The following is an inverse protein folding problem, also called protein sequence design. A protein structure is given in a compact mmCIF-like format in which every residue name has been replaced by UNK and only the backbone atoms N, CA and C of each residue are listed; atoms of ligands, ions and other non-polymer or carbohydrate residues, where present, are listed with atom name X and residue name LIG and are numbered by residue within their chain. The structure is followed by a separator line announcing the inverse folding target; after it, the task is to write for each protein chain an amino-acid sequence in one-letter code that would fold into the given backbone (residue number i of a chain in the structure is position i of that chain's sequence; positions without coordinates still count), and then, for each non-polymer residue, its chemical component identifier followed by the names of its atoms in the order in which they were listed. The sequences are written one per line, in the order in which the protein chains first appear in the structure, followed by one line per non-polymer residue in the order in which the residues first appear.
data_IF_397737493806
#
_entry.id   IF_397737493806
#
_cell.length_a   1.000
_cell.length_b   1.000
_cell.length_c   1.000
_cell.angle_alpha   90.00
_cell.angle_beta   90.00
_cell.angle_gamma   90.00
#
_symmetry.space_group_name_H-M   'P 1'
#
loop_
_entity.id
_entity.type
_entity.pdbx_description
1 polymer ?
#
# COMPACT_ATOMS: atom_id res chain seq x y z
N UNK A 1 -9.04 -12.09 -5.14
CA UNK A 1 -9.28 -10.51 -6.49
C UNK A 1 -9.80 -9.29 -5.91
N UNK A 2 -10.17 -9.42 -4.85
CA UNK A 2 -10.54 -8.05 -4.24
C UNK A 2 -9.59 -7.02 -3.34
N UNK A 3 -8.50 -7.49 -3.06
CA UNK A 3 -7.79 -6.52 -2.81
C UNK A 3 -7.00 -5.32 -3.64
N UNK A 4 -6.64 -5.61 -5.01
CA UNK A 4 -5.83 -4.83 -5.98
C UNK A 4 -7.18 -4.02 -6.38
N UNK A 5 -8.58 -4.39 -6.58
CA UNK A 5 -9.18 -3.43 -6.64
C UNK A 5 -9.44 -1.95 -5.79
N UNK A 6 -9.40 -2.56 -4.77
CA UNK A 6 -9.55 -1.86 -3.30
C UNK A 6 -8.33 -1.12 -3.20
N UNK A 7 -7.13 -1.21 -3.56
CA UNK A 7 -5.80 -0.37 -3.69
C UNK A 7 -6.01 0.60 -5.01
N UNK A 8 -6.40 0.00 -6.06
CA UNK A 8 -7.05 0.88 -7.79
C UNK A 8 -7.72 1.82 -6.89
N UNK A 9 -9.20 1.13 -6.42
CA UNK A 9 -10.47 1.99 -6.28
C UNK A 9 -10.05 3.58 -4.98
N UNK A 10 -9.14 3.33 -4.12
CA UNK A 10 -8.35 4.13 -3.34
C UNK A 10 -7.37 5.29 -4.24
N UNK A 11 -6.59 4.72 -5.12
CA UNK A 11 -6.15 5.72 -6.06
C UNK A 11 -6.70 6.15 -7.02
N UNK A 12 -7.79 5.60 -7.17
CA UNK A 12 -8.90 6.44 -8.04
C UNK A 12 -9.44 7.50 -7.58
N UNK A 13 -10.05 7.27 -6.41
CA UNK A 13 -10.66 8.43 -5.52
C UNK A 13 -9.58 9.27 -5.12
N UNK A 14 -7.90 9.43 -4.81
CA UNK A 14 -7.49 10.15 -4.56
C UNK A 14 -7.11 11.36 -6.17
N UNK A 15 -6.89 10.46 -7.28
CA UNK A 15 -6.56 10.90 -8.30
C UNK A 15 -8.12 12.08 -8.20
N UNK A 16 -9.41 11.56 -8.24
CA UNK A 16 -10.17 12.30 -8.50
C UNK A 16 -10.65 13.59 -7.20
N UNK A 17 -10.15 13.11 -5.89
CA UNK A 17 -9.77 14.00 -4.57
C UNK A 17 -8.82 15.25 -5.14
N UNK A 18 -7.91 15.53 -6.13
CA UNK A 18 -7.14 16.44 -6.32
C UNK A 18 -7.79 17.37 -7.43
N UNK A 19 -9.27 17.37 -7.59
CA UNK A 19 -9.90 18.10 -8.58
C UNK A 19 -10.89 18.92 -7.78
N UNK A 20 -11.34 18.09 -6.27
CA UNK A 20 -12.42 18.89 -5.20
C UNK A 20 -11.99 19.11 -3.91
N UNK A 21 -12.16 19.60 -3.11
CA UNK A 21 -11.77 20.91 -2.02
C UNK A 21 -11.88 19.92 -0.39
N UNK A 22 -11.62 18.48 -0.58
CA UNK A 22 -10.55 17.59 0.74
C UNK A 22 -9.86 17.37 0.45
N UNK A 23 -8.41 17.67 0.88
CA UNK A 23 -7.30 17.27 0.49
C UNK A 23 -6.86 16.38 1.18
N UNK A 24 -6.72 14.84 1.06
CA UNK A 24 -6.09 13.41 1.89
C UNK A 24 -4.28 13.99 2.37
N UNK A 25 -3.88 13.59 3.43
CA UNK A 25 -2.47 14.13 3.94
C UNK A 25 -1.93 13.08 3.04
N UNK A 26 -0.84 13.49 2.68
CA UNK A 26 0.22 13.17 1.58
C UNK A 26 0.74 11.58 1.96
N UNK A 27 1.00 11.29 3.38
CA UNK A 27 1.23 10.15 4.50
C UNK A 27 0.21 8.95 4.33
N UNK A 28 -1.13 9.94 3.47
CA UNK A 28 -2.35 8.56 3.96
C UNK A 28 -2.04 7.42 2.95
N UNK A 29 -2.48 7.46 1.75
CA UNK A 29 -1.96 6.75 0.37
C UNK A 29 -0.82 5.64 1.08
N UNK A 30 0.28 5.62 1.42
CA UNK A 30 1.44 5.21 1.97
C UNK A 30 0.96 3.85 3.02
N UNK A 31 0.45 4.95 3.95
CA UNK A 31 0.62 4.44 5.77
C UNK A 31 -0.65 3.28 5.26
N UNK A 32 -1.79 3.32 4.55
CA UNK A 32 -2.83 2.80 4.00
C UNK A 32 -2.46 1.75 3.81
N UNK A 33 -1.33 1.67 2.98
CA UNK A 33 -0.92 0.28 2.10
C UNK A 33 0.04 -0.56 2.96
N UNK A 34 0.62 0.05 3.87
CA UNK A 34 1.47 -0.63 4.86
C UNK A 34 0.66 -1.32 5.82
N UNK A 35 -0.58 -0.72 6.38
CA UNK A 35 -1.65 -1.24 7.13
C UNK A 35 -2.09 -2.59 6.45
N UNK A 36 -2.79 -2.31 5.54
CA UNK A 36 -3.25 -3.62 4.46
C UNK A 36 -2.29 -4.47 4.35
N UNK A 37 -1.12 -4.26 3.78
CA UNK A 37 0.37 -5.83 3.68
C UNK A 37 0.57 -5.79 4.94
N UNK A 38 1.26 -5.05 5.86
CA UNK A 38 1.42 -5.78 6.79
C UNK A 38 0.39 -6.70 7.60
N UNK A 39 -0.75 -5.82 7.89
CA UNK A 39 -1.87 -6.36 8.88
C UNK A 39 -2.49 -7.88 8.32
N UNK A 40 -2.24 -7.87 6.53
CA UNK A 40 -2.42 -8.62 6.12
C UNK A 40 -1.33 -10.56 6.37
N UNK A 41 0.08 -9.54 6.50
CA UNK A 41 1.03 -10.70 6.65
C UNK A 41 0.90 -11.36 7.97
N UNK A 42 0.62 -10.37 8.79
CA UNK A 42 -0.27 -10.63 10.58
C UNK A 42 -1.14 -11.60 10.28
N UNK A 43 -2.25 -11.73 9.67
CA UNK A 43 -3.56 -12.29 9.91
C UNK A 43 -3.24 -13.69 9.36
N UNK A 44 -2.50 -13.37 8.30
CA UNK A 44 -2.04 -14.95 7.87
C UNK A 44 -1.10 -15.45 8.58
N UNK A 45 0.32 -15.35 8.92
CA UNK A 45 0.83 -15.73 10.12
C UNK A 45 0.11 -16.20 11.25
N UNK A 46 -1.02 -15.97 11.34
CA UNK A 46 -1.62 -15.82 12.46
C UNK A 46 -2.64 -17.40 12.51
N UNK A 47 -2.95 -17.22 10.75
CA UNK A 47 -3.48 -18.71 10.47
C UNK A 47 -2.99 -19.19 10.60
N UNK A 48 -1.16 -19.75 10.50
CA UNK A 48 -0.51 -20.27 9.71
C UNK A 48 -0.16 -20.71 8.43
N UNK A 49 -0.98 -19.61 7.36
CA UNK A 49 -0.95 -19.99 6.00
C UNK A 49 0.49 -19.21 5.63
N UNK A 50 0.88 -19.80 4.56
CA UNK A 50 2.28 -19.41 4.15
C UNK A 50 2.14 -18.29 3.88
N UNK A 51 3.15 -16.71 4.59
CA UNK A 51 3.05 -15.72 4.42
C UNK A 51 4.25 -15.50 3.16
N UNK A 52 3.55 -14.76 1.80
CA UNK A 52 4.77 -14.14 1.06
C UNK A 52 6.06 -13.50 1.68
N UNK A 53 6.89 -13.49 1.75
CA UNK A 53 7.85 -12.59 2.00
C UNK A 53 7.92 -10.91 1.28
N UNK A 54 7.43 -11.24 -0.32
CA UNK A 54 7.01 -9.78 -0.96
C UNK A 54 5.87 -9.01 0.42
N UNK A 55 5.10 -9.63 0.49
CA UNK A 55 3.98 -8.75 1.59
C UNK A 55 4.60 -8.07 2.06
N UNK A 56 5.89 -8.86 3.01
CA UNK A 56 6.45 -7.86 4.20
C UNK A 56 7.42 -7.19 3.94
N UNK A 57 8.13 -7.40 2.85
CA UNK A 57 8.96 -6.27 2.15
C UNK A 57 8.09 -4.78 1.32
N UNK A 58 7.07 -5.62 1.06
CA UNK A 58 5.95 -4.27 0.18
C UNK A 58 5.52 -3.32 1.38
N UNK A 59 4.93 -4.16 2.61
CA UNK A 59 4.48 -3.45 3.53
C UNK A 59 5.16 -2.13 4.22
N UNK A 60 6.91 -2.95 4.55
CA UNK A 60 7.66 -2.23 5.14
C UNK A 60 8.09 -1.24 4.75
N UNK A 61 8.45 -1.40 3.22
CA UNK A 61 8.54 -0.20 2.08
C UNK A 61 7.72 0.86 2.22
N UNK A 62 6.57 0.72 2.02
CA UNK A 62 4.65 1.27 2.34
C UNK A 62 5.18 2.19 3.57
N UNK A 63 5.46 1.76 4.63
CA UNK A 63 5.55 2.03 6.11
C UNK A 63 6.57 2.99 6.40
N UNK A 64 7.75 2.87 5.69
CA UNK A 64 8.89 3.60 5.40
C UNK A 64 8.50 4.91 5.17
N UNK A 65 7.98 4.62 3.44
CA UNK A 65 7.70 5.98 2.46
C UNK A 65 6.57 6.94 3.59
N UNK A 66 5.58 6.29 4.43
CA UNK A 66 5.18 7.09 5.53
C UNK A 66 5.58 7.58 6.59
N UNK A 67 6.64 7.32 6.97
CA UNK A 67 8.14 8.02 8.28
C UNK A 67 8.66 8.85 7.69
N UNK A 68 9.04 9.02 6.36
CA UNK A 68 9.59 9.81 5.76
C UNK A 68 8.87 10.88 5.06
N UNK A 69 7.45 10.79 4.57
CA UNK A 69 6.61 11.93 4.82
C UNK A 69 6.30 12.43 5.95
N UNK A 70 5.81 11.65 6.94
CA UNK A 70 5.96 12.25 8.10
C UNK A 70 6.77 13.09 9.14
N UNK A 71 7.87 12.39 8.77
CA UNK A 71 9.02 13.18 9.85
C UNK A 71 10.09 13.94 9.10
N UNK A 72 10.08 13.34 7.43
CA UNK A 72 11.33 14.37 6.76
C UNK A 72 10.91 15.53 5.80
N UNK A 73 10.02 15.22 5.06
CA UNK A 73 9.19 16.05 3.90
C UNK A 73 7.87 15.81 3.46
N UNK A 74 7.13 16.34 5.01
CA UNK A 74 5.28 16.50 4.28
C UNK A 74 4.49 16.82 3.02
N UNK A 75 5.28 17.64 2.57
CA UNK A 75 5.05 18.23 1.36
C UNK A 75 5.24 17.55 0.46
N UNK A 76 5.75 16.46 -0.01
CA UNK A 76 6.29 15.50 -0.46
C UNK A 76 5.43 14.34 -1.11
N UNK A 77 4.66 14.48 -2.22
CA UNK A 77 3.71 13.24 -2.58
C UNK A 77 4.61 11.81 -2.81
N UNK A 78 3.90 10.50 -2.03
CA UNK A 78 4.85 9.81 -2.57
C UNK A 78 3.53 8.57 -3.12
N UNK A 79 2.67 9.04 -3.80
CA UNK A 79 1.65 8.43 -4.40
C UNK A 79 1.42 7.75 -5.17
N UNK A 80 2.55 8.39 -6.69
CA UNK A 80 2.38 7.53 -7.48
C UNK A 80 3.80 5.77 -7.23
N UNK A 81 4.74 6.18 -6.30
CA UNK A 81 5.52 5.38 -5.72
C UNK A 81 4.69 4.14 -4.90
N UNK A 82 3.90 4.56 -4.09
CA UNK A 82 3.10 3.73 -3.42
C UNK A 82 2.09 2.79 -4.33
N UNK A 83 1.84 3.66 -5.18
CA UNK A 83 0.73 2.41 -5.95
C UNK A 83 1.52 1.36 -6.90
N UNK A 84 2.82 1.92 -7.35
CA UNK A 84 3.42 0.93 -8.18
C UNK A 84 3.84 0.10 -7.31
N UNK A 85 4.68 0.11 -5.80
CA UNK A 85 5.04 -0.56 -4.86
C UNK A 85 3.79 -1.89 -5.05
N UNK A 86 2.44 -1.37 -4.49
CA UNK A 86 1.49 -2.68 -4.52
C UNK A 86 0.92 -2.92 -5.53
N UNK A 87 0.85 -2.42 -6.86
CA UNK A 87 1.09 -3.26 -7.46
C UNK A 87 1.92 -4.47 -7.93
N UNK A 88 2.91 -4.00 -7.71
CA UNK A 88 4.32 -4.90 -8.11
C UNK A 88 4.24 -6.78 -7.22
N UNK A 89 3.80 -5.84 -5.43
CA UNK A 89 3.27 -7.19 -4.55
C UNK A 89 2.47 -7.82 -5.00
N UNK A 90 1.30 -7.25 -5.57
CA UNK A 90 -0.02 -7.60 -6.39
C UNK A 90 0.83 -9.21 -7.23
N UNK A 91 1.26 -8.64 -8.53
CA UNK A 91 1.62 -8.85 -9.97
C UNK A 91 2.74 -9.74 -9.09
N UNK A 92 3.59 -9.86 -8.35
CA UNK A 92 4.82 -10.70 -7.75
C UNK A 92 4.01 -12.37 -7.23
N UNK A 93 2.81 -11.52 -6.07
CA UNK A 93 1.82 -12.81 -5.47
C UNK A 93 1.34 -13.78 -6.98
N UNK A 94 0.56 -12.96 -7.84
CA UNK A 94 0.04 -13.86 -8.68
C UNK A 94 1.08 -14.35 -9.65
N UNK A 95 2.11 -14.10 -9.66
CA UNK A 95 3.09 -14.80 -10.31
C UNK A 95 3.61 -16.16 -9.92
N UNK A 96 3.89 -16.06 -8.77
CA UNK A 96 3.87 -16.84 -7.31
C UNK A 96 2.72 -18.31 -7.63
N UNK A 97 1.75 -17.62 -7.84
CA UNK A 97 0.62 -18.75 -8.27
C UNK A 97 -0.02 -18.94 -6.33
N UNK A 98 -0.02 -17.63 -5.72
CA UNK A 98 -0.16 -17.76 -4.43
C UNK A 98 -1.53 -16.83 -3.41
N UNK A 99 -2.50 -16.13 -5.26
CA UNK A 99 -3.35 -15.10 -4.40
C UNK A 99 -4.76 -15.78 -5.80
#
# INVERSE_FOLDING_TARGET
MTWALLVAAFGIVQVMQQTETASLPNWFLPASGALVLLGSGVAQSARRWRVNPTTWIGGAVLLFLTLVNVYVDPTRSFFGISLVITVLVIVVGLLMNET
#
